data_IF_964424634686
#
_entry.id   IF_964424634686
#
_cell.length_a   1.000
_cell.length_b   1.000
_cell.length_c   1.000
_cell.angle_alpha   90.00
_cell.angle_beta   90.00
_cell.angle_gamma   90.00
#
_symmetry.space_group_name_H-M   'P 1'
#
loop_
_entity.id
_entity.type
_entity.pdbx_description
1 polymer ?
#
# COMPACT_ATOMS: atom_id res chain seq x y z
N UNK A 1 3.78 2.70 -20.15
CA UNK A 1 4.81 3.60 -20.36
C UNK A 1 5.33 4.42 -21.14
N UNK A 2 5.06 4.08 -22.06
CA UNK A 2 5.53 5.83 -23.55
C UNK A 2 4.37 6.55 -23.58
N UNK A 3 3.44 6.52 -22.51
CA UNK A 3 2.09 7.56 -22.73
C UNK A 3 2.14 9.00 -21.86
N UNK A 4 2.92 8.56 -20.64
CA UNK A 4 3.62 9.43 -19.39
C UNK A 4 3.63 10.55 -19.76
N UNK A 5 5.07 10.54 -20.62
CA UNK A 5 5.71 11.21 -21.46
C UNK A 5 4.95 12.50 -22.47
N UNK A 6 3.61 11.55 -22.89
CA UNK A 6 2.75 12.86 -23.61
C UNK A 6 1.75 13.57 -22.57
N UNK A 7 1.58 13.26 -21.35
CA UNK A 7 0.73 14.09 -20.44
C UNK A 7 1.15 15.59 -20.15
N UNK A 8 1.01 16.40 -19.65
CA UNK A 8 1.33 17.77 -19.28
C UNK A 8 1.92 17.04 -17.67
N UNK A 9 2.91 18.13 -17.52
CA UNK A 9 3.55 18.33 -16.77
C UNK A 9 2.79 18.33 -15.21
N UNK A 10 1.64 18.90 -15.14
CA UNK A 10 0.59 19.32 -14.34
C UNK A 10 0.14 17.72 -14.42
N UNK A 11 -0.30 16.50 -14.98
CA UNK A 11 -1.04 15.51 -14.61
C UNK A 11 0.53 14.31 -13.88
N UNK A 12 1.73 14.84 -14.85
CA UNK A 12 2.61 13.98 -14.50
C UNK A 12 3.06 13.73 -12.57
N UNK A 13 3.10 15.50 -13.15
CA UNK A 13 3.13 15.46 -11.04
C UNK A 13 2.30 14.99 -10.28
N UNK A 14 0.84 15.24 -10.57
CA UNK A 14 0.06 14.79 -9.89
C UNK A 14 -0.19 13.07 -9.42
N UNK A 15 0.28 12.30 -10.84
CA UNK A 15 0.23 10.93 -10.68
C UNK A 15 1.45 10.67 -9.91
N UNK A 16 2.46 11.38 -10.15
CA UNK A 16 3.74 11.02 -8.77
C UNK A 16 3.38 11.36 -7.59
N UNK A 17 2.80 12.64 -7.34
CA UNK A 17 2.25 12.86 -5.95
C UNK A 17 1.55 11.61 -5.28
N UNK A 18 0.33 10.85 -6.23
CA UNK A 18 -0.41 10.11 -5.88
C UNK A 18 0.09 8.77 -5.85
N UNK A 19 1.44 8.28 -6.21
CA UNK A 19 2.17 7.03 -6.15
C UNK A 19 2.92 7.24 -4.72
N UNK A 20 3.76 8.58 -4.48
CA UNK A 20 4.53 8.46 -3.20
C UNK A 20 3.30 8.48 -2.43
N UNK A 21 2.21 9.24 -2.15
CA UNK A 21 1.04 9.15 -1.19
C UNK A 21 0.73 7.87 -0.84
N UNK A 22 0.83 7.29 -2.00
CA UNK A 22 0.24 5.84 -1.43
C UNK A 22 1.29 4.86 -1.17
N UNK A 23 2.70 4.66 -1.02
CA UNK A 23 3.93 4.08 -0.27
C UNK A 23 3.43 4.71 0.78
N UNK A 24 3.47 5.87 1.53
CA UNK A 24 3.57 6.90 2.56
C UNK A 24 2.41 5.94 3.29
N UNK A 25 0.85 6.39 2.82
CA UNK A 25 -0.03 6.00 3.41
C UNK A 25 -0.17 4.50 3.71
N UNK A 26 0.95 3.46 3.02
CA UNK A 26 0.69 2.12 3.14
C UNK A 26 2.11 1.48 4.19
N UNK A 27 2.96 2.25 4.64
CA UNK A 27 3.48 2.41 6.00
C UNK A 27 2.63 2.54 6.94
N UNK A 28 2.19 3.80 7.11
CA UNK A 28 1.24 4.23 8.13
C UNK A 28 0.21 3.30 8.14
N UNK A 29 -0.51 2.56 7.19
CA UNK A 29 -1.86 1.49 7.53
C UNK A 29 -0.76 0.13 8.33
N UNK A 30 0.05 0.08 7.66
CA UNK A 30 1.29 -0.88 8.30
C UNK A 30 1.79 -1.12 9.80
N UNK A 31 1.91 0.25 10.39
CA UNK A 31 2.54 0.06 11.62
C UNK A 31 1.41 -0.05 12.66
N UNK A 32 -0.08 0.13 11.74
CA UNK A 32 -1.07 0.23 12.61
C UNK A 32 -1.79 -1.09 12.86
N UNK A 33 -1.02 -1.60 11.84
CA UNK A 33 -1.71 -3.48 11.50
C UNK A 33 -1.93 -4.26 12.52
N UNK A 34 -3.13 -4.63 13.12
CA UNK A 34 -3.42 -5.63 14.25
C UNK A 34 -2.60 -6.63 13.98
N UNK A 35 -2.58 -7.37 13.16
CA UNK A 35 -1.78 -8.84 12.47
C UNK A 35 -0.26 -8.32 12.50
N UNK A 36 0.27 -6.87 13.02
CA UNK A 36 1.59 -7.15 12.62
C UNK A 36 2.41 -8.08 14.22
N UNK A 37 3.18 -8.83 13.38
CA UNK A 37 3.87 -9.72 14.63
C UNK A 37 5.23 -9.25 15.29
N UNK A 38 4.95 -8.32 15.92
CA UNK A 38 6.12 -7.41 16.87
C UNK A 38 5.81 -7.21 18.01
N UNK A 39 6.52 -7.39 19.24
CA UNK A 39 6.17 -7.44 20.91
C UNK A 39 5.35 -6.59 21.11
N UNK A 40 4.74 -6.47 22.26
CA UNK A 40 3.43 -5.36 22.74
C UNK A 40 4.10 -4.16 23.47
N UNK A 41 5.40 -3.97 23.47
CA UNK A 41 5.78 -2.40 23.79
C UNK A 41 6.18 -1.87 22.71
N UNK A 42 6.77 -2.82 21.14
CA UNK A 42 6.74 -2.13 20.40
C UNK A 42 5.68 -1.77 19.46
N UNK A 43 4.62 -2.26 19.49
CA UNK A 43 3.01 -1.70 19.04
C UNK A 43 2.85 -0.71 19.18
N UNK A 44 3.18 -0.01 19.94
CA UNK A 44 2.84 1.17 20.74
C UNK A 44 3.31 2.07 20.61
N UNK A 45 4.59 1.98 20.65
CA UNK A 45 5.49 2.73 19.46
C UNK A 45 5.32 2.92 18.34
N UNK A 46 5.33 2.09 17.53
CA UNK A 46 4.87 1.78 15.93
C UNK A 46 3.52 2.35 15.48
N UNK A 47 2.16 2.38 16.63
CA UNK A 47 1.26 2.89 16.18
C UNK A 47 1.08 4.43 16.45
N UNK A 48 2.44 5.02 17.40
CA UNK A 48 2.34 6.80 17.79
C UNK A 48 3.71 6.96 16.50
N UNK A 49 4.55 5.99 16.11
CA UNK A 49 5.55 6.68 14.76
C UNK A 49 4.37 6.94 13.63
N UNK A 50 3.09 6.61 13.75
CA UNK A 50 2.80 6.77 12.29
C UNK A 50 2.27 7.63 12.10
N UNK A 51 2.51 8.71 13.46
CA UNK A 51 2.10 10.51 12.92
C UNK A 51 3.55 11.07 12.55
N UNK A 52 4.33 10.92 12.53
CA UNK A 52 5.58 11.05 12.51
C UNK A 52 5.79 10.57 11.37
N UNK A 53 5.19 9.45 10.17
CA UNK A 53 5.60 9.25 8.98
C UNK A 53 5.79 10.33 8.08
N UNK A 54 4.49 11.29 8.35
CA UNK A 54 4.24 12.03 7.54
C UNK A 54 4.97 13.53 7.64
N UNK A 55 5.29 13.77 8.77
CA UNK A 55 6.27 14.94 9.19
C UNK A 55 7.38 14.68 8.80
N UNK A 56 8.05 13.43 8.92
CA UNK A 56 9.38 12.98 8.63
C UNK A 56 9.40 13.10 7.23
N UNK A 57 8.42 13.27 5.83
CA UNK A 57 8.44 13.16 4.70
C UNK A 57 8.55 14.55 4.60
N UNK A 58 7.41 15.55 4.80
CA UNK A 58 7.63 16.63 5.07
C UNK A 58 8.80 17.74 5.32
N UNK A 59 9.54 17.41 6.30
CA UNK A 59 10.70 17.93 6.74
C UNK A 59 11.85 17.23 5.88
N UNK A 60 11.55 16.20 4.99
CA UNK A 60 13.04 15.91 4.54
C UNK A 60 12.37 16.69 2.75
N UNK A 61 11.32 16.86 2.33
CA UNK A 61 11.23 17.74 1.28
C UNK A 61 11.24 19.13 1.74
N UNK A 62 11.12 19.87 2.77
CA UNK A 62 11.93 21.00 3.50
C UNK A 62 13.56 20.82 2.92
N UNK A 63 14.15 20.04 3.55
CA UNK A 63 15.39 19.77 3.32
C UNK A 63 15.73 19.92 1.79
N UNK A 64 15.57 19.50 1.16
CA UNK A 64 15.55 19.22 -0.53
C UNK A 64 15.17 20.99 -1.03
N UNK A 65 14.39 21.94 -0.12
CA UNK A 65 14.71 23.32 -0.84
C UNK A 65 13.02 23.45 -1.40
N UNK A 66 11.76 22.33 -1.00
CA UNK A 66 10.36 22.67 -1.46
C UNK A 66 10.01 24.01 -0.35
N UNK A 67 9.06 24.39 -1.26
CA UNK A 67 8.58 25.75 -0.51
C UNK A 67 7.67 25.47 0.28
N UNK A 68 7.59 26.46 1.25
CA UNK A 68 6.82 26.09 2.63
C UNK A 68 5.23 25.96 1.86
N UNK A 69 5.02 26.48 1.36
CA UNK A 69 3.39 26.38 0.58
C UNK A 69 3.10 25.07 0.16
N UNK A 70 3.86 24.29 -1.04
CA UNK A 70 4.04 22.99 -1.16
C UNK A 70 4.14 22.11 0.18
N UNK A 71 4.61 22.54 0.98
CA UNK A 71 4.83 21.60 2.08
C UNK A 71 3.21 21.40 3.22
N UNK A 72 2.45 22.37 2.73
CA UNK A 72 1.50 22.43 3.67
C UNK A 72 0.47 21.75 2.39
N UNK A 73 0.48 21.53 1.42
CA UNK A 73 -0.37 20.87 0.34
C UNK A 73 -0.12 19.13 0.60
N UNK A 74 1.32 18.75 0.67
CA UNK A 74 2.04 17.62 1.21
C UNK A 74 1.52 17.09 2.20
N UNK A 75 1.58 17.80 3.53
CA UNK A 75 0.57 17.68 4.44
C UNK A 75 -0.69 17.17 4.70
N UNK A 76 -1.57 17.92 3.85
CA UNK A 76 -2.80 17.89 4.22
C UNK A 76 -3.05 16.71 2.74
N UNK A 77 -2.87 16.64 1.51
CA UNK A 77 -3.20 15.54 1.00
C UNK A 77 -2.41 13.86 1.24
N UNK A 78 -1.57 14.05 2.28
CA UNK A 78 -0.58 12.69 3.21
C UNK A 78 -2.69 12.63 4.20
N UNK A 79 -2.20 13.14 4.68
CA UNK A 79 -3.76 12.98 6.00
C UNK A 79 -4.91 12.57 5.21
N UNK A 80 -5.41 13.27 4.39
CA UNK A 80 -6.69 13.29 3.08
C UNK A 80 -6.95 11.79 2.54
N UNK A 81 -5.21 11.42 2.13
CA UNK A 81 -5.43 9.86 1.62
C UNK A 81 -5.25 8.70 2.14
N UNK A 82 -4.95 9.48 3.80
CA UNK A 82 -4.60 8.44 4.81
C UNK A 82 -5.78 8.02 5.23
N UNK A 83 -6.91 9.16 5.73
CA UNK A 83 -8.43 8.73 6.13
C UNK A 83 -9.34 8.22 4.98
N UNK A 84 -8.99 8.70 3.94
CA UNK A 84 -9.75 7.98 2.96
C UNK A 84 -9.50 6.54 2.91
N UNK A 85 -8.04 6.08 2.27
CA UNK A 85 -7.88 4.85 2.46
C UNK A 85 -7.44 3.77 3.75
N UNK A 86 -8.07 4.21 4.49
CA UNK A 86 -7.94 3.97 6.23
C UNK A 86 -9.74 3.56 6.22
N UNK A 87 -10.80 4.37 5.74
CA UNK A 87 -11.81 3.96 5.92
C UNK A 87 -12.70 3.16 4.93
N UNK A 88 -11.87 2.91 3.37
CA UNK A 88 -12.20 1.94 2.57
C UNK A 88 -11.65 0.57 3.34
N UNK A 89 -11.07 0.25 4.18
CA UNK A 89 -10.21 -1.04 4.85
C UNK A 89 -11.88 -2.39 5.01
N UNK A 90 -12.64 -1.81 5.61
CA UNK A 90 -13.92 -2.19 5.63
C UNK A 90 -14.96 -2.94 5.08
N UNK A 91 -14.95 -2.09 3.62
CA UNK A 91 -15.60 -2.23 2.70
C UNK A 91 -14.68 -3.33 1.57
N UNK A 92 -13.29 -2.85 1.48
CA UNK A 92 -12.31 -4.31 1.05
C UNK A 92 -12.70 -5.29 1.37
N UNK A 93 -11.87 -5.48 2.53
CA UNK A 93 -12.09 -6.50 3.94
C UNK A 93 -13.39 -7.47 3.64
N UNK A 94 -14.67 -6.53 3.54
CA UNK A 94 -16.35 -7.09 3.19
C UNK A 94 -16.17 -7.79 1.87
N UNK A 95 -15.49 -7.45 0.35
CA UNK A 95 -15.23 -7.59 -0.79
C UNK A 95 -14.52 -8.89 -0.74
N UNK A 96 -13.03 -8.71 -0.36
CA UNK A 96 -12.50 -9.86 -0.48
C UNK A 96 -12.99 -11.35 0.24
N UNK A 97 -13.89 -11.05 1.28
CA UNK A 97 -14.55 -12.03 2.16
C UNK A 97 -15.45 -13.19 1.02
N UNK A 98 -16.57 -12.00 0.62
CA UNK A 98 -17.44 -12.12 0.11
C UNK A 98 -17.07 -13.47 -1.37
N UNK A 99 -15.56 -12.46 -2.14
CA UNK A 99 -15.03 -13.63 -3.09
C UNK A 99 -14.12 -14.59 -2.46
N UNK A 100 -13.75 -14.58 -1.39
CA UNK A 100 -13.08 -16.40 -1.14
C UNK A 100 -14.53 -17.00 -0.71
N UNK A 101 -15.55 -16.70 0.32
CA UNK A 101 -16.71 -17.42 0.38
C UNK A 101 -17.12 -18.08 -0.70
N UNK A 102 -17.24 -17.32 -2.21
CA UNK A 102 -18.24 -17.84 -3.45
C UNK A 102 -16.57 -19.01 -3.89
N UNK A 103 -15.58 -18.96 -3.66
CA UNK A 103 -14.44 -20.02 -4.15
C UNK A 103 -14.08 -21.07 -3.84
N UNK A 104 -14.29 -21.40 -1.88
CA UNK A 104 -13.85 -22.62 -1.51
C UNK A 104 -14.32 -22.25 -0.32
N UNK A 105 -15.38 -21.89 0.12
CA UNK A 105 -15.86 -21.48 1.42
C UNK A 105 -14.68 -20.59 2.54
N UNK A 106 -15.15 -19.95 3.38
CA UNK A 106 -13.99 -19.26 4.42
C UNK A 106 -13.89 -19.96 5.13
N UNK A 107 -12.57 -19.53 5.82
CA UNK A 107 -12.23 -20.89 7.14
C UNK A 107 -10.74 -19.49 7.57
N UNK A 108 -10.81 -19.65 8.85
CA UNK A 108 -9.40 -18.90 9.80
C UNK A 108 -8.26 -19.08 8.70
N UNK A 109 -7.61 -19.43 8.01
CA UNK A 109 -6.64 -19.22 7.22
C UNK A 109 -6.78 -17.99 6.34
N UNK A 110 -8.27 -18.39 5.30
CA UNK A 110 -8.50 -17.71 4.94
C UNK A 110 -8.72 -16.34 4.94
N UNK A 111 -9.63 -16.13 6.41
CA UNK A 111 -9.34 -14.83 6.90
C UNK A 111 -8.18 -14.18 7.66
N UNK A 112 -7.03 -14.88 8.08
CA UNK A 112 -6.45 -14.10 8.24
C UNK A 112 -5.10 -13.73 7.26
N UNK A 113 -5.38 -14.51 5.94
CA UNK A 113 -4.94 -13.79 4.85
C UNK A 113 -5.66 -12.93 3.87
N UNK A 114 -6.87 -12.49 4.35
CA UNK A 114 -7.64 -11.29 3.86
C UNK A 114 -6.91 -10.25 4.85
N UNK A 115 -7.29 -10.53 6.26
CA UNK A 115 -6.91 -9.26 6.80
C UNK A 115 -5.49 -9.03 6.80
N UNK A 116 -4.02 -9.92 6.51
CA UNK A 116 -3.02 -9.29 6.09
C UNK A 116 -2.64 -8.68 4.84
N UNK A 117 -3.94 -8.80 3.66
CA UNK A 117 -3.57 -8.27 2.72
C UNK A 117 -4.70 -6.54 2.75
N UNK A 118 -5.46 -6.68 3.52
CA UNK A 118 -6.40 -5.66 3.58
C UNK A 118 -6.08 -3.87 3.27
N UNK A 119 -4.69 -4.06 3.89
CA UNK A 119 -3.96 -2.05 4.04
C UNK A 119 -3.37 -1.97 2.56
N UNK A 120 -2.86 -3.46 1.57
CA UNK A 120 -2.29 -3.33 0.56
C UNK A 120 -3.44 -2.76 -0.48
N UNK A 121 -4.70 -3.79 -0.25
CA UNK A 121 -5.54 -3.76 -1.22
C UNK A 121 -6.17 -2.33 -1.27
N UNK A 122 -6.42 -1.62 -0.19
CA UNK A 122 -6.99 -0.34 -0.05
C UNK A 122 -6.35 0.70 -0.66
N UNK A 123 -4.97 0.69 -0.42
CA UNK A 123 -4.09 1.84 -0.86
C UNK A 123 -4.21 1.15 -2.48
N UNK A 124 -4.18 0.01 -3.32
CA UNK A 124 -3.97 -0.24 -4.35
C UNK A 124 -5.30 -0.12 -5.17
N UNK A 125 -6.49 -0.04 -4.11
CA UNK A 125 -7.41 0.49 -4.82
C UNK A 125 -7.59 2.28 -4.79
N UNK A 126 -7.40 2.63 -3.97
CA UNK A 126 -7.35 4.13 -3.74
C UNK A 126 -6.66 4.73 -4.78
N UNK A 127 -5.09 4.00 -4.76
CA UNK A 127 -4.29 4.78 -5.46
C UNK A 127 -4.57 4.52 -7.03
N UNK A 128 -5.01 3.73 -7.52
CA UNK A 128 -5.94 3.39 -9.27
C UNK A 128 -6.84 4.69 -9.58
N UNK A 129 -7.66 4.43 -8.55
CA UNK A 129 -8.89 5.12 -8.23
C UNK A 129 -8.47 6.30 -8.63
N UNK A 130 -7.60 7.04 -7.73
CA UNK A 130 -7.12 8.74 -8.12
C UNK A 130 -6.39 8.94 -9.13
N UNK A 131 -5.26 8.14 -9.35
CA UNK A 131 -4.85 8.29 -10.79
C UNK A 131 -5.83 7.70 -12.24
N UNK A 132 -6.91 7.27 -11.86
CA UNK A 132 -7.89 7.11 -12.89
C UNK A 132 -8.75 8.05 -12.87
N UNK A 133 -8.80 9.27 -11.84
CA UNK A 133 -9.82 10.14 -11.27
C UNK A 133 -11.12 9.35 -11.58
N UNK A 134 -11.55 8.31 -11.01
CA UNK A 134 -12.25 7.26 -10.43
C UNK A 134 -13.12 6.40 -12.06
N UNK A 135 -11.88 6.52 -13.13
CA UNK A 135 -12.68 5.85 -14.36
C UNK A 135 -11.88 5.25 -14.88
N UNK A 136 -11.80 3.37 -14.14
CA UNK A 136 -11.18 2.75 -13.29
C UNK A 136 -11.59 1.96 -14.76
N UNK A 137 -12.74 1.50 -15.37
CA UNK A 137 -12.48 1.03 -16.58
C UNK A 137 -11.84 0.51 -17.78
N UNK A 138 -11.38 -0.52 -17.95
CA UNK A 138 -10.28 -0.94 -19.28
C UNK A 138 -8.73 -0.24 -18.84
N UNK A 139 -8.42 -0.24 -17.67
CA UNK A 139 -7.30 -0.09 -17.16
C UNK A 139 -6.60 -1.04 -15.96
N UNK A 140 -6.74 -1.87 -15.91
CA UNK A 140 -6.59 -3.12 -15.37
C UNK A 140 -5.15 -3.73 -15.08
N UNK A 141 -4.33 -3.20 -16.35
CA UNK A 141 -2.74 -2.84 -16.34
C UNK A 141 -1.97 -2.47 -15.67
N UNK A 142 -2.65 -1.36 -15.33
CA UNK A 142 -2.22 -0.27 -14.60
C UNK A 142 -2.22 -0.49 -12.88
N UNK A 143 -3.85 -0.80 -12.96
CA UNK A 143 -3.70 -1.49 -11.58
C UNK A 143 -3.02 -2.75 -11.30
N UNK A 144 -2.55 -3.31 -12.07
CA UNK A 144 -1.67 -4.45 -11.77
C UNK A 144 -0.31 -4.34 -11.51
N UNK A 145 0.72 -3.10 -12.18
CA UNK A 145 1.60 -2.70 -11.63
C UNK A 145 1.26 -1.95 -10.14
N UNK A 146 0.65 -1.02 -10.35
CA UNK A 146 0.49 -0.33 -9.13
C UNK A 146 0.29 -1.56 -7.50
N UNK A 147 -0.56 -2.48 -7.49
CA UNK A 147 -0.67 -3.55 -7.08
C UNK A 147 0.96 -4.51 -6.65
N UNK A 148 1.64 -4.89 -7.77
CA UNK A 148 3.31 -5.19 -8.29
C UNK A 148 3.40 -4.73 -7.34
N UNK A 149 3.89 -3.35 -7.66
CA UNK A 149 5.11 -2.11 -6.84
C UNK A 149 4.57 -2.00 -5.57
N UNK A 150 3.29 -1.64 -4.75
CA UNK A 150 3.12 -1.58 -3.27
C UNK A 150 3.57 -2.99 -2.62
N UNK A 151 2.81 -4.50 -3.04
CA UNK A 151 2.96 -5.87 -2.80
C UNK A 151 4.25 -5.78 -2.44
N UNK A 152 5.35 -6.10 -3.49
CA UNK A 152 6.89 -5.58 -3.43
C UNK A 152 7.16 -5.04 -1.85
N UNK A 153 7.16 -3.56 -2.11
CA UNK A 153 7.44 -2.86 -1.00
C UNK A 153 6.82 -3.39 0.60
N UNK A 154 5.40 -3.54 0.73
CA UNK A 154 4.79 -4.36 1.80
C UNK A 154 5.38 -5.48 2.42
N UNK A 155 6.03 -6.44 1.23
CA UNK A 155 6.60 -7.54 2.16
C UNK A 155 7.97 -7.55 2.25
N UNK A 156 8.75 -6.11 1.79
CA UNK A 156 9.56 -6.23 2.09
C UNK A 156 10.16 -5.33 3.21
N UNK A 157 8.86 -4.24 3.48
CA UNK A 157 8.93 -3.75 4.96
C UNK A 157 8.27 -4.49 5.61
N UNK A 158 7.07 -5.34 5.83
CA UNK A 158 6.30 -6.13 6.95
C UNK A 158 7.24 -7.31 7.39
N UNK A 159 8.23 -7.70 6.43
CA UNK A 159 9.32 -8.97 6.80
C UNK A 159 10.40 -8.10 8.07
N UNK A 160 11.10 -7.13 7.64
CA UNK A 160 11.98 -6.43 8.13
C UNK A 160 11.41 -5.61 9.82
N UNK A 161 9.86 -4.95 9.37
CA UNK A 161 9.29 -4.51 11.07
C UNK A 161 9.25 -5.95 11.76
N UNK A 162 8.96 -7.40 11.42
CA UNK A 162 9.01 -8.61 11.88
C UNK A 162 9.95 -9.25 12.57
N UNK A 163 11.25 -8.65 12.80
CA UNK A 163 12.29 -9.02 12.82
C UNK A 163 12.76 -10.31 11.55
N UNK A 164 12.47 -10.13 10.20
CA UNK A 164 12.92 -11.38 9.41
C UNK A 164 13.84 -10.71 8.47
N UNK A 165 14.42 -11.59 8.15
CA UNK A 165 15.70 -11.55 7.36
C UNK A 165 15.47 -11.80 6.16
N UNK A 166 15.29 -11.01 5.02
CA UNK A 166 15.33 -11.17 3.66
C UNK A 166 16.65 -11.31 3.03
N UNK A 167 16.35 -13.11 3.37
CA UNK A 167 17.35 -13.92 2.55
C UNK A 167 17.36 -14.06 1.35
N UNK A 168 18.36 -14.68 0.31
CA UNK A 168 18.26 -14.76 -1.13
C UNK A 168 17.24 -16.32 -0.96
N UNK A 169 17.10 -17.74 -0.09
CA UNK A 169 16.32 -18.14 0.03
C UNK A 169 14.75 -17.83 0.17
N UNK A 170 14.94 -16.88 0.68
CA UNK A 170 13.27 -16.39 1.04
C UNK A 170 12.70 -15.58 -0.33
N UNK A 171 13.70 -15.12 -1.07
CA UNK A 171 13.13 -14.63 -2.07
C UNK A 171 13.33 -15.62 -3.21
N UNK A 172 13.44 -16.61 -2.99
CA UNK A 172 13.75 -18.33 -3.97
C UNK A 172 12.50 -19.00 -3.56
N UNK A 173 11.97 -18.94 -2.63
CA UNK A 173 10.90 -19.57 -1.64
C UNK A 173 9.41 -18.56 -2.14
N UNK A 174 9.67 -17.39 -2.02
CA UNK A 174 8.63 -16.77 -2.56
C UNK A 174 8.12 -16.93 -3.86
N UNK A 175 9.24 -17.25 -5.01
CA UNK A 175 9.21 -17.35 -6.55
C UNK A 175 8.57 -18.90 -6.94
N UNK A 176 9.53 -19.43 -6.24
CA UNK A 176 8.75 -20.84 -6.03
C UNK A 176 7.58 -21.22 -5.94
N UNK A 177 6.92 -20.50 -4.73
CA UNK A 177 5.83 -20.41 -4.40
C UNK A 177 4.68 -20.07 -5.58
N UNK A 178 5.25 -19.10 -6.09
CA UNK A 178 4.70 -18.11 -7.12
C UNK A 178 4.26 -19.14 -8.76
N UNK A 179 5.90 -19.90 -8.63
CA UNK A 179 5.65 -21.09 -9.68
C UNK A 179 4.58 -22.47 -9.77
N UNK A 180 4.76 -22.91 -8.60
CA UNK A 180 3.75 -23.99 -7.86
C UNK A 180 2.32 -23.29 -7.97
N UNK A 181 1.73 -22.46 -7.51
CA UNK A 181 0.32 -21.83 -7.92
C UNK A 181 -0.06 -20.99 -9.14
N UNK A 182 0.97 -21.18 -10.26
CA UNK A 182 0.69 -21.16 -11.85
C UNK A 182 0.51 -22.48 -12.39
N UNK A 183 1.19 -23.46 -11.82
CA UNK A 183 1.01 -24.96 -12.31
C UNK A 183 -0.24 -25.86 -11.69
N UNK A 184 -0.56 -25.37 -10.57
CA UNK A 184 -2.00 -25.67 -9.96
C UNK A 184 -3.42 -24.90 -10.42
N UNK A 185 -3.55 -23.90 -11.18
CA UNK A 185 -3.95 -23.27 -12.16
C UNK A 185 -4.76 -24.46 -13.52
#
# INVERSE_FOLDING_TARGET
MADLERLSQVEQDRIFNELVVAFLVLIMLLLEAPDLRVPRELRNYLADLNKRISEAYVDHLKTLGVETHHLRDWEKLIAMRFDEYARDRHEVRGAAMQMESAKKGLDLDGLSRIQLLVPLQAVSIGCHHHICRGNTAGRDDLFKQILKSLSRFYVELRIRLEGGKITALTRARVALKRILQRLSR
#
